data_IF_498546525011
#
_entry.id   IF_498546525011
#
_cell.length_a   1.000
_cell.length_b   1.000
_cell.length_c   1.000
_cell.angle_alpha   90.00
_cell.angle_beta   90.00
_cell.angle_gamma   90.00
#
_symmetry.space_group_name_H-M   'P 1'
#
loop_
_entity.id
_entity.type
_entity.pdbx_description
1 polymer ?
#
# COMPACT_ATOMS: atom_id res chain seq x y z
N UNK A 1 -36.09 21.66 37.07
CA UNK A 1 -35.39 21.12 37.40
C UNK A 1 -34.77 20.51 36.28
N UNK A 2 -33.34 20.87 35.99
CA UNK A 2 -32.74 20.33 34.47
C UNK A 2 -32.14 19.01 34.61
N UNK A 3 -32.55 18.08 33.62
CA UNK A 3 -31.67 16.73 33.37
C UNK A 3 -31.95 16.98 31.76
N UNK A 4 -30.98 17.86 30.63
CA UNK A 4 -31.39 17.31 29.27
C UNK A 4 -30.01 17.83 29.42
N UNK A 5 -28.58 17.20 28.76
CA UNK A 5 -27.77 17.28 28.05
C UNK A 5 -26.26 16.48 28.30
N UNK A 6 -26.39 15.10 29.06
CA UNK A 6 -25.46 14.71 29.31
C UNK A 6 -25.48 13.28 27.87
N UNK A 7 -26.21 12.84 27.34
CA UNK A 7 -26.16 12.32 26.14
C UNK A 7 -25.78 12.82 25.22
N UNK A 8 -26.03 14.20 24.61
CA UNK A 8 -25.62 14.79 23.39
C UNK A 8 -23.94 15.30 23.64
N UNK A 9 -23.75 15.57 24.96
CA UNK A 9 -22.09 16.08 24.93
C UNK A 9 -21.31 14.46 25.62
N UNK A 10 -21.99 13.45 25.52
CA UNK A 10 -21.49 12.05 25.29
C UNK A 10 -21.09 11.94 24.17
N UNK A 11 -22.17 12.19 23.21
CA UNK A 11 -21.86 11.94 21.53
C UNK A 11 -20.95 12.95 20.88
N UNK A 12 -20.72 13.71 21.24
CA UNK A 12 -20.30 14.88 20.70
C UNK A 12 -18.93 14.52 21.20
N UNK A 13 -18.28 14.50 22.26
CA UNK A 13 -16.95 14.29 22.93
C UNK A 13 -16.55 12.91 22.26
N UNK A 14 -17.88 12.14 22.18
CA UNK A 14 -17.23 10.61 21.23
C UNK A 14 -16.79 10.86 20.12
N UNK A 15 -17.82 11.71 18.88
CA UNK A 15 -17.50 11.77 17.30
C UNK A 15 -15.90 12.78 17.72
N UNK A 16 -15.83 13.50 18.28
CA UNK A 16 -14.66 14.81 18.63
C UNK A 16 -13.39 13.80 18.79
N UNK A 17 -13.75 12.55 19.51
CA UNK A 17 -12.60 11.66 19.78
C UNK A 17 -12.44 11.00 18.46
N UNK A 18 -13.17 9.90 18.31
CA UNK A 18 -13.12 9.57 17.17
C UNK A 18 -12.41 10.71 15.36
N UNK A 19 -13.10 11.91 15.43
CA UNK A 19 -12.13 12.40 14.64
C UNK A 19 -10.66 12.73 14.79
N UNK A 20 -10.36 12.89 16.37
CA UNK A 20 -9.11 13.25 16.62
C UNK A 20 -8.18 12.16 16.36
N UNK A 21 -8.50 10.71 15.99
CA UNK A 21 -7.71 9.31 16.17
C UNK A 21 -7.48 8.90 14.59
N UNK A 22 -8.21 9.96 13.73
CA UNK A 22 -8.33 9.53 11.82
C UNK A 22 -7.06 9.54 11.33
N UNK A 23 -6.38 8.80 11.42
CA UNK A 23 -4.99 9.25 10.35
C UNK A 23 -5.37 8.64 8.80
N UNK A 24 -5.60 9.79 7.80
CA UNK A 24 -5.09 9.01 6.35
C UNK A 24 -4.24 8.44 6.13
N UNK A 25 -3.85 7.21 5.69
CA UNK A 25 -2.52 7.32 4.65
C UNK A 25 -2.41 7.51 3.32
N UNK A 26 -1.49 7.91 2.84
CA UNK A 26 -1.52 8.16 1.18
C UNK A 26 -0.57 7.53 0.39
N UNK A 27 -0.52 6.34 -0.05
CA UNK A 27 0.02 5.65 -0.67
C UNK A 27 0.81 5.85 -2.11
N UNK A 28 1.87 6.29 -2.02
CA UNK A 28 2.23 6.58 -4.01
C UNK A 28 3.78 5.92 -4.08
N UNK A 29 3.68 5.69 -5.91
CA UNK A 29 4.50 4.65 -6.06
C UNK A 29 5.93 5.03 -6.02
N UNK A 30 6.54 6.43 -6.11
CA UNK A 30 7.94 6.46 -5.92
C UNK A 30 8.24 7.47 -4.80
N UNK A 31 9.42 8.05 -4.49
CA UNK A 31 9.67 8.87 -3.41
C UNK A 31 9.46 10.51 -4.23
N UNK A 32 9.53 10.38 -5.57
CA UNK A 32 9.27 12.05 -6.13
C UNK A 32 7.80 12.31 -5.83
N UNK A 33 6.63 11.28 -6.62
CA UNK A 33 5.42 11.74 -6.31
C UNK A 33 5.30 11.57 -4.56
N UNK A 34 5.30 11.11 -3.82
CA UNK A 34 5.27 11.54 -2.29
C UNK A 34 6.21 13.02 -2.14
N UNK A 35 7.05 13.73 -2.72
CA UNK A 35 7.71 14.50 -2.04
C UNK A 35 6.30 16.05 -2.80
N UNK A 36 5.70 15.59 -4.28
CA UNK A 36 5.01 16.51 -4.58
C UNK A 36 3.65 16.54 -4.07
N UNK A 37 3.35 15.37 -3.79
CA UNK A 37 1.72 15.37 -2.83
C UNK A 37 2.53 15.82 -1.62
N UNK A 38 3.47 15.90 -1.07
CA UNK A 38 3.83 16.45 0.49
C UNK A 38 3.85 18.03 -0.27
N UNK A 39 4.47 18.67 -1.06
CA UNK A 39 4.26 20.00 -1.20
C UNK A 39 3.09 20.64 -1.30
N UNK A 40 2.02 19.50 -1.87
CA UNK A 40 0.35 20.13 -2.62
C UNK A 40 0.04 20.12 -1.31
N UNK A 41 0.10 19.25 -0.41
CA UNK A 41 -0.73 18.98 1.17
C UNK A 41 0.27 19.85 2.44
N UNK A 42 0.69 20.71 2.22
CA UNK A 42 2.23 20.97 3.10
C UNK A 42 2.04 20.33 3.97
N UNK A 43 2.34 19.37 3.71
CA UNK A 43 3.19 17.70 4.78
C UNK A 43 4.67 18.22 4.80
N UNK A 44 5.05 18.01 6.28
CA UNK A 44 6.63 18.17 6.57
C UNK A 44 7.09 16.47 6.81
N UNK A 45 8.51 16.55 6.44
CA UNK A 45 9.10 15.43 6.49
C UNK A 45 9.31 14.65 7.46
N UNK A 46 8.81 13.44 8.00
CA UNK A 46 8.81 12.98 8.91
C UNK A 46 9.80 10.82 8.81
N UNK A 47 11.20 11.10 9.14
CA UNK A 47 11.47 10.14 8.80
C UNK A 47 11.81 10.03 7.52
N UNK A 48 11.50 8.68 6.87
CA UNK A 48 11.35 8.20 5.22
C UNK A 48 10.14 9.00 4.64
N UNK A 49 8.78 9.34 5.51
CA UNK A 49 7.79 9.61 5.14
C UNK A 49 7.29 11.33 5.04
N UNK A 50 5.98 11.79 4.73
CA UNK A 50 5.10 12.88 5.34
C UNK A 50 4.62 13.12 6.25
N UNK A 51 4.66 13.90 7.12
CA UNK A 51 3.08 14.17 8.06
C UNK A 51 2.48 15.38 7.26
N UNK A 52 1.33 16.17 7.90
CA UNK A 52 0.41 17.01 7.63
C UNK A 52 -1.03 16.44 7.97
N UNK A 53 -1.81 17.36 7.91
CA UNK A 53 -3.06 17.74 8.29
C UNK A 53 -3.24 18.56 7.01
N UNK A 54 -4.69 17.57 6.22
CA UNK A 54 -5.41 18.14 5.32
C UNK A 54 -7.20 18.25 5.27
N UNK A 55 -7.63 19.42 5.58
CA UNK A 55 -9.18 19.74 6.15
C UNK A 55 -9.71 19.06 7.31
N UNK A 56 -8.41 19.39 8.34
CA UNK A 56 -8.87 18.50 9.56
C UNK A 56 -8.25 17.36 9.92
N UNK A 57 -8.31 16.51 9.07
CA UNK A 57 -7.75 15.11 9.24
C UNK A 57 -6.13 15.53 9.50
N UNK A 58 -5.75 13.98 9.62
CA UNK A 58 -4.44 13.64 10.13
C UNK A 58 -3.85 13.08 8.85
N UNK A 59 -3.12 13.63 8.21
CA UNK A 59 -2.10 12.44 6.87
C UNK A 59 -0.76 12.22 6.97
N UNK A 60 -0.79 11.02 6.52
CA UNK A 60 0.65 10.61 6.51
C UNK A 60 0.98 9.69 5.48
N UNK A 61 2.40 10.82 4.20
CA UNK A 61 2.41 9.89 3.12
C UNK A 61 3.32 9.07 2.76
N UNK A 62 3.73 8.05 2.40
CA UNK A 62 4.67 6.96 1.94
C UNK A 62 4.78 6.66 0.98
N UNK A 63 5.61 6.19 0.44
CA UNK A 63 6.10 5.60 -1.04
C UNK A 63 6.55 4.48 -1.27
N UNK A 64 6.48 3.73 -1.94
CA UNK A 64 7.32 2.55 -2.98
C UNK A 64 8.26 3.13 -3.64
N UNK A 65 9.29 2.04 -3.92
CA UNK A 65 10.00 2.44 -5.46
C UNK A 65 10.32 1.21 -6.34
N UNK A 66 8.32 1.79 -6.78
CA UNK A 66 7.91 0.80 -8.00
C UNK A 66 7.40 -0.78 -7.47
N UNK A 67 7.76 -1.61 -7.81
CA UNK A 67 7.04 -3.41 -7.33
C UNK A 67 8.03 -3.39 -6.03
N UNK A 68 7.45 -4.12 -5.11
CA UNK A 68 7.91 -4.63 -3.92
C UNK A 68 8.11 -6.05 -3.74
N UNK A 69 7.09 -6.99 -4.95
CA UNK A 69 6.57 -8.39 -4.88
C UNK A 69 7.04 -8.84 -6.29
N UNK A 70 7.89 -9.68 -6.27
CA UNK A 70 8.19 -10.08 -7.54
C UNK A 70 7.42 -11.40 -7.76
N UNK A 71 7.59 -12.15 -8.95
CA UNK A 71 6.86 -13.74 -8.99
C UNK A 71 7.95 -14.67 -8.57
N UNK A 72 8.33 -15.55 -7.39
CA UNK A 72 9.18 -16.99 -7.28
C UNK A 72 8.88 -17.06 -8.64
N UNK A 73 10.76 -17.56 -8.64
CA UNK A 73 10.86 -18.34 -9.78
C UNK A 73 10.22 -20.12 -10.11
N UNK A 74 9.89 -20.56 -10.75
CA UNK A 74 9.10 -21.56 -11.70
C UNK A 74 9.09 -22.46 -10.77
N UNK A 75 11.13 -22.86 -10.78
CA UNK A 75 11.47 -24.18 -10.11
C UNK A 75 10.81 -23.92 -8.72
N UNK A 76 10.84 -22.91 -7.74
CA UNK A 76 10.84 -23.18 -6.16
C UNK A 76 9.13 -23.62 -5.91
N UNK A 77 8.53 -23.05 -7.31
CA UNK A 77 6.76 -23.40 -6.90
C UNK A 77 6.46 -24.71 -7.02
N UNK A 78 7.37 -25.50 -7.53
CA UNK A 78 6.98 -27.15 -8.49
C UNK A 78 6.91 -27.64 -6.94
N UNK A 79 7.03 -29.10 -7.27
CA UNK A 79 7.01 -30.31 -6.49
C UNK A 79 8.83 -30.76 -6.82
N UNK A 80 9.27 -31.03 -6.03
CA UNK A 80 11.03 -31.54 -6.04
C UNK A 80 11.16 -32.21 -7.28
N UNK A 81 10.42 -33.36 -7.39
CA UNK A 81 10.79 -34.20 -8.66
C UNK A 81 10.33 -33.41 -10.15
N UNK A 82 9.82 -32.17 -9.79
CA UNK A 82 9.56 -31.05 -11.11
C UNK A 82 10.57 -30.00 -11.37
N UNK A 83 11.63 -30.03 -10.25
CA UNK A 83 12.61 -28.54 -10.33
C UNK A 83 13.34 -28.42 -11.82
N UNK A 84 13.21 -29.74 -11.98
CA UNK A 84 15.20 -29.44 -12.98
C UNK A 84 14.04 -29.34 -14.31
N UNK A 85 12.90 -29.83 -14.48
CA UNK A 85 11.95 -29.02 -15.49
C UNK A 85 11.63 -27.71 -15.55
N UNK A 86 11.55 -27.41 -14.45
CA UNK A 86 11.49 -25.54 -14.60
C UNK A 86 12.53 -24.64 -14.38
N UNK A 87 13.67 -25.11 -13.60
CA UNK A 87 15.24 -24.72 -13.24
C UNK A 87 15.51 -23.86 -14.77
N UNK A 88 15.04 -24.04 -16.03
CA UNK A 88 15.99 -23.35 -17.15
C UNK A 88 14.82 -23.17 -17.96
N UNK A 89 14.94 -22.05 -19.07
CA UNK A 89 14.38 -21.91 -20.57
C UNK A 89 14.85 -23.12 -21.48
N UNK A 90 14.43 -23.88 -20.97
CA UNK A 90 15.09 -25.09 -22.08
C UNK A 90 13.87 -25.52 -23.12
N UNK A 91 14.10 -25.63 -24.83
CA UNK A 91 13.40 -25.73 -25.40
C UNK A 91 12.29 -26.72 -25.07
N UNK A 92 13.01 -27.79 -24.65
CA UNK A 92 12.89 -29.25 -24.60
C UNK A 92 11.83 -29.19 -23.35
N UNK A 93 11.83 -28.60 -22.44
CA UNK A 93 11.15 -28.20 -20.97
C UNK A 93 9.62 -27.58 -21.41
N UNK A 94 9.54 -26.62 -22.40
CA UNK A 94 8.92 -25.42 -23.02
C UNK A 94 7.45 -26.56 -23.42
N UNK A 95 6.33 -26.04 -23.89
CA UNK A 95 5.66 -25.19 -22.62
C UNK A 95 5.84 -25.93 -21.44
N UNK A 96 5.87 -24.96 -20.09
CA UNK A 96 5.86 -25.14 -18.66
C UNK A 96 4.18 -25.61 -18.47
N UNK A 97 3.71 -26.07 -17.57
CA UNK A 97 2.46 -26.68 -17.15
C UNK A 97 1.87 -25.56 -16.38
N UNK A 98 0.82 -24.58 -16.34
CA UNK A 98 0.49 -23.59 -15.45
C UNK A 98 -0.41 -24.42 -14.23
N UNK A 99 -0.92 -25.32 -14.20
CA UNK A 99 -1.45 -26.05 -13.54
C UNK A 99 -0.14 -26.25 -12.23
N UNK A 100 0.58 -27.06 -12.53
CA UNK A 100 1.88 -26.85 -11.66
C UNK A 100 2.33 -25.68 -10.77
N UNK A 101 2.37 -24.82 -11.54
CA UNK A 101 3.08 -23.32 -10.44
C UNK A 101 1.96 -23.17 -9.70
N UNK A 102 2.18 -22.47 -8.36
CA UNK A 102 1.41 -21.56 -7.80
C UNK A 102 1.23 -20.32 -7.82
N UNK A 103 2.02 -19.92 -8.54
CA UNK A 103 2.01 -18.40 -8.97
C UNK A 103 2.32 -17.35 -7.64
N UNK A 104 3.22 -18.06 -6.93
CA UNK A 104 3.43 -17.63 -5.60
C UNK A 104 4.38 -16.03 -6.08
N UNK A 105 4.12 -14.86 -5.42
CA UNK A 105 4.95 -13.43 -5.30
C UNK A 105 5.38 -13.55 -3.71
N UNK A 106 6.63 -12.87 -4.38
CA UNK A 106 7.44 -12.85 -2.68
C UNK A 106 8.38 -11.13 -2.45
N UNK A 107 8.76 -10.66 -1.52
CA UNK A 107 9.25 -9.56 -1.69
C UNK A 107 10.46 -9.78 -2.78
N UNK A 108 10.75 -9.06 -3.27
CA UNK A 108 11.84 -8.15 -3.98
C UNK A 108 13.31 -8.60 -2.81
N UNK A 109 14.40 -8.59 -3.61
CA UNK A 109 16.16 -8.60 -2.86
C UNK A 109 15.99 -6.73 -2.29
N UNK A 110 15.82 -6.53 -1.47
CA UNK A 110 16.35 -5.41 -0.81
C UNK A 110 15.15 -4.38 -0.69
N UNK A 111 14.00 -5.09 -1.06
CA UNK A 111 12.39 -4.24 -0.65
C UNK A 111 12.35 -4.73 0.71
N UNK A 112 12.68 -5.10 1.88
CA UNK A 112 12.04 -5.51 2.89
C UNK A 112 12.07 -4.45 3.72
N UNK A 113 12.74 -3.68 3.66
CA UNK A 113 13.00 -2.24 4.68
C UNK A 113 11.46 -1.42 4.25
N UNK A 114 11.69 -1.32 2.95
CA UNK A 114 10.58 -0.33 2.29
C UNK A 114 9.25 -0.89 2.75
N UNK A 115 9.06 -2.69 2.57
CA UNK A 115 7.73 -2.99 3.10
C UNK A 115 7.28 -2.90 4.48
N UNK A 116 8.05 -2.92 5.48
CA UNK A 116 8.20 -2.75 6.86
C UNK A 116 7.92 -1.41 6.89
N UNK A 117 8.37 -0.25 6.39
CA UNK A 117 8.08 1.51 6.75
C UNK A 117 6.80 1.36 6.22
N UNK A 118 6.20 1.09 5.05
CA UNK A 118 4.64 1.09 4.70
C UNK A 118 3.79 0.50 5.71
N UNK A 119 4.04 -1.13 5.99
CA UNK A 119 3.09 -1.28 7.03
C UNK A 119 2.99 -0.65 8.10
N UNK A 120 3.82 -0.96 8.94
CA UNK A 120 4.36 -0.17 9.96
C UNK A 120 3.49 1.30 10.07
N UNK A 121 3.45 1.78 9.07
CA UNK A 121 2.97 3.47 9.03
C UNK A 121 1.89 3.29 8.65
N UNK A 122 1.31 2.76 7.33
CA UNK A 122 -0.27 2.18 7.34
C UNK A 122 -1.05 1.53 8.08
N UNK A 123 -0.67 0.48 8.75
CA UNK A 123 -1.59 -0.34 9.93
C UNK A 123 -2.13 0.56 11.25
N UNK A 124 -1.67 2.00 11.17
CA UNK A 124 -2.08 2.82 12.42
C UNK A 124 -3.14 3.46 11.44
N UNK A 125 -3.16 3.53 10.07
CA UNK A 125 -4.22 4.12 9.88
C UNK A 125 -5.46 3.74 9.64
N UNK A 126 -6.67 4.62 9.65
CA UNK A 126 -8.29 4.84 9.59
C UNK A 126 -8.33 4.02 7.95
N UNK A 127 -7.90 5.11 7.32
CA UNK A 127 -7.61 4.89 5.57
C UNK A 127 -6.85 4.92 5.02
N UNK A 128 -6.97 4.12 3.56
CA UNK A 128 -5.12 4.30 2.76
C UNK A 128 -5.87 4.71 1.66
N UNK A 129 -5.62 5.89 1.48
CA UNK A 129 -5.50 6.65 0.33
C UNK A 129 -4.17 5.77 -1.21
N UNK A 130 -5.09 5.09 -2.15
CA UNK A 130 -4.10 4.82 -3.45
C UNK A 130 -3.56 5.96 -4.06
N UNK A 131 -2.35 6.35 -3.99
CA UNK A 131 -2.28 7.61 -4.73
C UNK A 131 -0.46 7.34 -5.81
N UNK A 132 -0.66 6.30 -6.36
CA UNK A 132 0.18 5.81 -7.10
C UNK A 132 -0.36 6.13 -8.84
N UNK A 133 0.18 5.92 -9.92
CA UNK A 133 0.31 6.35 -11.17
C UNK A 133 -1.50 5.94 -11.87
N UNK A 134 -1.90 7.15 -12.57
CA UNK A 134 -3.18 6.29 -13.07
C UNK A 134 -2.96 5.86 -14.74
N UNK A 135 -2.30 5.17 -14.78
CA UNK A 135 -1.61 4.80 -16.21
C UNK A 135 -2.94 3.41 -17.02
N UNK A 136 -3.03 3.80 -17.86
CA UNK A 136 -4.28 2.82 -19.00
C UNK A 136 -3.82 1.49 -18.41
N UNK A 137 -2.28 1.02 -18.48
CA UNK A 137 -2.38 -0.69 -18.38
C UNK A 137 -2.87 -0.52 -17.02
N UNK A 138 -2.81 -0.19 -16.07
CA UNK A 138 -3.04 -0.25 -14.43
C UNK A 138 -2.14 -0.85 -13.57
N UNK A 139 -0.79 -0.40 -14.09
CA UNK A 139 0.39 -1.31 -13.24
C UNK A 139 0.31 -0.42 -11.91
N UNK A 140 0.24 0.79 -11.91
CA UNK A 140 -0.16 1.86 -10.56
C UNK A 140 -0.99 0.60 -9.68
N UNK A 141 -1.96 0.72 -10.12
CA UNK A 141 -3.32 -0.17 -9.65
C UNK A 141 -2.70 -1.21 -9.16
N UNK A 142 -1.78 -2.30 -9.86
CA UNK A 142 -1.61 -3.62 -9.52
C UNK A 142 -0.55 -3.60 -8.31
N UNK A 143 0.51 -2.82 -8.75
CA UNK A 143 1.54 -2.01 -7.60
C UNK A 143 0.87 -2.21 -5.86
N UNK A 144 0.16 -1.16 -5.80
CA UNK A 144 -0.60 -1.06 -4.80
C UNK A 144 -1.10 -2.26 -4.12
N UNK A 145 -2.00 -2.83 -5.28
CA UNK A 145 -2.33 -4.26 -4.74
C UNK A 145 -1.58 -5.25 -4.38
N UNK A 146 -0.85 -5.24 -4.62
CA UNK A 146 0.41 -6.46 -4.14
C UNK A 146 1.29 -6.03 -3.19
N UNK A 147 1.42 -4.43 -2.98
CA UNK A 147 1.91 -4.46 -1.77
C UNK A 147 1.05 -4.40 -0.27
N UNK A 148 -0.61 -3.86 -0.59
CA UNK A 148 -1.73 -3.95 0.31
C UNK A 148 -1.66 -5.47 1.04
N UNK A 149 -1.66 -6.80 -0.07
CA UNK A 149 -2.23 -7.74 -0.23
C UNK A 149 -0.67 -8.74 0.45
N UNK A 150 0.58 -8.27 0.43
CA UNK A 150 1.41 -8.62 1.14
C UNK A 150 1.69 -8.07 2.41
N UNK A 151 1.12 -6.91 2.55
CA UNK A 151 1.17 -6.70 3.86
C UNK A 151 0.35 -6.29 4.85
N UNK A 152 -1.13 -7.06 4.21
CA UNK A 152 -1.97 -7.59 5.15
C UNK A 152 -2.86 -6.61 5.36
N UNK A 153 -2.71 -5.54 4.25
CA UNK A 153 -3.81 -4.47 4.76
C UNK A 153 -5.20 -3.52 3.91
N UNK A 154 -5.03 -5.09 3.10
CA UNK A 154 -6.17 -4.93 1.93
C UNK A 154 -7.68 -5.41 2.59
N UNK A 155 -8.29 -5.06 4.06
CA UNK A 155 -9.07 -4.82 4.69
C UNK A 155 -9.23 -3.48 5.26
N UNK A 156 -8.16 -2.70 5.32
CA UNK A 156 -8.46 -1.53 5.32
C UNK A 156 -9.43 -0.94 4.66
N UNK A 157 -10.02 0.20 5.05
CA UNK A 157 -11.14 1.42 4.08
C UNK A 157 -9.64 2.31 3.12
N UNK A 158 -10.16 1.40 1.42
CA UNK A 158 -9.57 1.89 0.82
C UNK A 158 -10.01 3.21 -0.21
N UNK A 159 -9.48 4.33 -0.57
CA UNK A 159 -9.99 5.02 -1.93
C UNK A 159 -8.98 5.22 -2.71
N UNK A 160 -9.09 5.22 -3.77
CA UNK A 160 -8.28 5.94 -4.76
C UNK A 160 -8.70 7.60 -5.36
N UNK A 161 -6.95 7.46 -5.69
CA UNK A 161 -6.85 8.90 -6.01
C UNK A 161 -6.87 9.14 -7.37
N UNK A 162 -7.39 10.11 -8.39
CA UNK A 162 -7.08 10.07 -9.53
C UNK A 162 -6.57 11.44 -9.87
N UNK A 163 -5.92 11.46 -10.72
CA UNK A 163 -4.90 12.66 -10.84
C UNK A 163 -4.53 12.46 -12.18
N UNK A 164 -4.34 13.94 -13.14
CA UNK A 164 -3.99 13.96 -14.43
C UNK A 164 -2.25 14.10 -14.64
N UNK A 165 -1.54 14.73 -13.49
CA UNK A 165 -0.45 14.98 -14.28
C UNK A 165 0.29 14.56 -12.61
N UNK A 166 1.89 14.54 -12.79
CA UNK A 166 2.68 14.57 -11.21
C UNK A 166 3.64 15.71 -10.99
N UNK A 167 3.42 16.64 -12.19
CA UNK A 167 4.16 17.80 -12.38
C UNK A 167 3.92 19.03 -11.04
#
# INVERSE_FOLDING_TARGET
IVWKNSAVLESNILIETERRFSMIGILTEKPSAARNFAKALLAKKNGQNFKGNFEGNDIIIVHSYGHLYGLVYPRYQVPKEKELRYANWNIQYLPWDDNDICWKKAPLPKTKEAIENIKTTLENCSEIVIATDNDPSGEGDLLAGEILLGTHLDAKKLSRMYFADES
#
